data_IF_927504389740
#
_entry.id   IF_927504389740
#
_cell.length_a   1.000
_cell.length_b   1.000
_cell.length_c   1.000
_cell.angle_alpha   90.00
_cell.angle_beta   90.00
_cell.angle_gamma   90.00
#
_symmetry.space_group_name_H-M   'P 1'
#
loop_
_entity.id
_entity.type
_entity.pdbx_description
1 polymer ?
#
# COMPACT_ATOMS: atom_id res chain seq x y z
N UNK A 1 5.22 -0.04 32.10
CA UNK A 1 5.34 -0.63 30.61
C UNK A 1 3.82 -0.55 30.19
N UNK A 2 4.10 -0.27 29.42
CA UNK A 2 2.56 -0.24 28.36
C UNK A 2 1.99 -1.81 27.87
N UNK A 3 0.61 -2.04 27.85
CA UNK A 3 0.40 -3.36 27.54
C UNK A 3 0.45 -3.58 25.92
N UNK A 4 1.03 -5.09 25.79
CA UNK A 4 1.00 -5.01 24.26
C UNK A 4 -0.32 -5.04 23.66
N UNK A 5 -0.63 -4.48 22.53
CA UNK A 5 -1.15 -3.93 21.24
C UNK A 5 -1.97 -5.30 20.89
N UNK A 6 -3.28 -5.72 21.41
CA UNK A 6 -3.78 -6.13 20.88
C UNK A 6 -4.43 -5.87 19.42
N UNK A 7 -3.10 -6.58 18.18
CA UNK A 7 -3.41 -6.12 17.05
C UNK A 7 -4.53 -7.29 16.17
N UNK A 8 -5.82 -8.19 17.25
CA UNK A 8 -6.60 -9.03 16.76
C UNK A 8 -7.47 -8.23 16.47
N UNK A 9 -7.88 -7.02 17.56
CA UNK A 9 -8.84 -6.19 17.16
C UNK A 9 -8.73 -4.48 16.65
N UNK A 10 -9.89 -4.81 15.55
CA UNK A 10 -10.17 -3.57 14.62
C UNK A 10 -9.77 -2.48 15.27
N UNK A 11 -10.15 -2.10 16.36
CA UNK A 11 -9.88 -0.58 16.43
C UNK A 11 -10.15 -0.70 18.45
N UNK A 12 -9.65 0.17 18.99
CA UNK A 12 -9.82 0.35 20.68
C UNK A 12 -9.59 1.79 21.24
N UNK A 13 -9.43 2.03 22.29
CA UNK A 13 -9.23 3.35 22.87
C UNK A 13 -8.53 3.68 22.10
N UNK A 14 -8.38 5.69 21.90
CA UNK A 14 -7.31 6.34 21.56
C UNK A 14 -6.29 6.26 22.65
N UNK A 15 -4.69 5.81 22.27
CA UNK A 15 -3.72 5.83 23.01
C UNK A 15 -3.50 7.47 23.08
N UNK A 16 -2.83 7.34 25.51
CA UNK A 16 -2.83 8.38 25.94
C UNK A 16 -1.99 9.49 24.59
N UNK A 17 -0.84 9.15 24.29
CA UNK A 17 0.26 9.90 23.38
C UNK A 17 -0.33 10.58 21.91
N UNK A 18 -1.49 9.91 21.76
CA UNK A 18 -1.89 9.97 20.53
C UNK A 18 -3.88 10.79 20.48
N UNK A 19 -3.62 11.23 21.41
CA UNK A 19 -5.13 12.02 22.52
C UNK A 19 -4.97 13.80 20.64
N UNK A 20 -6.05 13.75 20.64
CA UNK A 20 -6.12 15.22 20.21
C UNK A 20 -7.20 16.01 20.87
N UNK A 21 -7.25 17.56 20.57
CA UNK A 21 -8.22 18.08 20.99
C UNK A 21 -9.44 18.42 20.16
N UNK A 22 -10.60 16.84 20.74
CA UNK A 22 -11.79 16.76 19.88
C UNK A 22 -12.91 17.57 19.72
N UNK A 23 -12.61 18.32 20.83
CA UNK A 23 -13.87 19.75 20.59
C UNK A 23 -13.37 20.28 19.78
N UNK A 24 -12.08 20.74 19.31
CA UNK A 24 -12.16 21.36 18.07
C UNK A 24 -12.35 20.79 16.50
N UNK A 25 -12.29 19.98 16.29
CA UNK A 25 -12.53 18.88 15.39
C UNK A 25 -13.77 18.80 15.48
N UNK A 26 -14.76 18.55 16.47
CA UNK A 26 -16.32 18.34 16.48
C UNK A 26 -16.52 19.51 15.43
N UNK A 27 -16.45 20.69 16.34
CA UNK A 27 -16.70 21.93 15.72
C UNK A 27 -16.34 22.37 14.16
N UNK A 28 -14.97 21.84 13.75
CA UNK A 28 -14.77 22.22 12.30
C UNK A 28 -15.88 20.98 11.72
N UNK A 29 -16.05 20.08 12.12
CA UNK A 29 -16.53 19.32 11.04
C UNK A 29 -18.21 19.68 11.15
N UNK A 30 -19.11 20.06 12.15
CA UNK A 30 -20.02 20.84 12.49
C UNK A 30 -20.13 21.98 11.07
N UNK A 31 -19.61 22.72 11.33
CA UNK A 31 -19.53 23.72 10.45
C UNK A 31 -19.15 23.25 9.42
N UNK A 32 -18.39 22.14 8.70
CA UNK A 32 -18.07 21.84 7.49
C UNK A 32 -19.67 20.72 6.88
N UNK A 33 -20.99 20.76 8.24
CA UNK A 33 -22.02 20.05 7.65
C UNK A 33 -21.45 18.77 7.48
N UNK A 34 -20.45 17.77 8.12
CA UNK A 34 -20.37 16.54 8.02
C UNK A 34 -21.90 16.07 8.33
N UNK A 35 -22.28 14.59 7.78
CA UNK A 35 -23.30 13.85 8.05
C UNK A 35 -23.53 13.55 9.03
N UNK A 36 -24.57 13.68 10.05
CA UNK A 36 -24.48 13.34 11.49
C UNK A 36 -23.54 13.80 12.82
N UNK A 37 -22.65 15.18 11.90
CA UNK A 37 -22.16 15.44 13.26
C UNK A 37 -22.48 16.71 14.52
N UNK A 38 -24.23 16.31 14.53
CA UNK A 38 -24.98 17.43 15.12
C UNK A 38 -24.85 16.49 16.95
N UNK A 39 -24.81 15.29 16.72
CA UNK A 39 -24.70 14.34 17.44
C UNK A 39 -23.34 14.43 18.31
N UNK A 40 -23.80 13.64 19.51
CA UNK A 40 -22.56 13.19 20.16
C UNK A 40 -21.41 12.54 19.68
N UNK A 41 -20.46 12.98 18.99
CA UNK A 41 -19.12 12.46 18.40
C UNK A 41 -18.55 10.88 19.81
N UNK A 42 -18.27 10.11 19.71
CA UNK A 42 -16.98 9.25 20.31
C UNK A 42 -16.23 8.97 19.54
N UNK A 43 -14.89 8.75 19.72
CA UNK A 43 -13.51 8.08 18.99
C UNK A 43 -13.10 6.97 19.26
N UNK A 44 -12.51 6.10 18.35
CA UNK A 44 -11.93 4.60 19.06
C UNK A 44 -10.62 5.08 17.44
N UNK A 45 -9.51 4.51 17.85
CA UNK A 45 -8.08 4.67 16.91
C UNK A 45 -8.00 2.58 16.46
N UNK A 46 -7.81 3.27 15.17
CA UNK A 46 -7.79 1.96 14.87
C UNK A 46 -6.25 0.94 14.67
N UNK A 47 -6.46 -0.17 14.91
CA UNK A 47 -5.21 -0.74 15.86
C UNK A 47 -3.95 -1.27 14.77
N UNK A 48 -4.20 -1.16 13.53
CA UNK A 48 -3.56 -1.70 12.45
C UNK A 48 -2.94 -0.01 11.58
N UNK A 49 -1.65 -0.08 11.12
CA UNK A 49 -1.07 0.53 10.07
C UNK A 49 -0.24 1.29 11.01
N UNK A 50 1.04 1.42 10.14
CA UNK A 50 2.39 1.96 10.73
C UNK A 50 2.54 3.16 10.34
N UNK A 51 1.70 3.51 9.57
CA UNK A 51 2.23 4.63 8.79
C UNK A 51 1.54 5.97 9.44
N UNK A 52 0.11 6.05 9.51
CA UNK A 52 -0.92 7.28 9.52
C UNK A 52 -1.41 6.37 10.90
N UNK A 53 -1.90 7.86 11.41
CA UNK A 53 -2.76 7.39 12.53
C UNK A 53 -4.42 7.66 12.02
N UNK A 54 -5.28 6.57 12.13
CA UNK A 54 -6.37 6.30 11.63
C UNK A 54 -7.31 5.82 12.78
N UNK A 55 -8.49 6.82 12.94
CA UNK A 55 -9.27 7.15 13.85
C UNK A 55 -10.71 6.64 13.37
N UNK A 56 -11.65 6.23 14.24
CA UNK A 56 -13.00 6.47 13.68
C UNK A 56 -13.57 6.96 14.57
N UNK A 57 -14.49 8.33 13.81
CA UNK A 57 -15.44 9.28 14.29
C UNK A 57 -17.06 8.19 14.50
N UNK A 58 -17.32 8.30 15.41
CA UNK A 58 -18.81 7.94 15.21
C UNK A 58 -19.28 8.82 16.33
N UNK A 59 -20.62 9.40 15.15
CA UNK A 59 -22.13 10.34 15.57
C UNK A 59 -23.29 9.82 15.23
N UNK A 60 -23.91 8.87 16.48
CA UNK A 60 -24.83 8.59 16.54
C UNK A 60 -24.55 6.78 15.74
N UNK A 61 -25.44 6.85 14.51
CA UNK A 61 -25.54 5.57 13.72
C UNK A 61 -24.75 5.82 12.99
N UNK A 62 -24.01 7.15 12.52
CA UNK A 62 -22.66 7.27 11.50
C UNK A 62 -21.39 7.00 11.78
N UNK A 63 -20.66 6.59 10.84
CA UNK A 63 -18.99 6.67 11.11
C UNK A 63 -18.44 6.81 9.99
N UNK A 64 -17.69 7.79 10.60
CA UNK A 64 -16.67 8.30 9.39
C UNK A 64 -15.33 7.68 10.02
N UNK A 65 -13.96 7.82 8.95
CA UNK A 65 -12.55 7.58 8.96
C UNK A 65 -11.76 8.83 9.11
N UNK A 66 -11.27 9.21 9.71
CA UNK A 66 -10.53 10.01 10.05
C UNK A 66 -8.68 9.78 9.69
N UNK A 67 -8.01 9.81 8.94
CA UNK A 67 -6.43 9.59 8.96
C UNK A 67 -5.31 11.50 9.21
N UNK A 68 -4.53 11.06 9.49
CA UNK A 68 -3.59 11.99 10.11
C UNK A 68 -2.63 11.62 9.64
N UNK A 69 -1.34 12.20 9.60
CA UNK A 69 0.41 11.81 9.82
C UNK A 69 0.51 11.12 11.39
N UNK A 70 1.63 10.66 11.70
CA UNK A 70 2.18 10.47 12.76
C UNK A 70 2.52 11.84 13.76
N UNK A 71 2.59 11.81 14.88
CA UNK A 71 3.32 12.56 15.54
C UNK A 71 5.28 12.64 14.94
N UNK A 72 5.45 13.55 15.53
CA UNK A 72 6.92 14.06 15.53
C UNK A 72 7.13 14.29 13.64
N UNK A 73 8.85 14.09 13.43
CA UNK A 73 9.10 14.45 12.11
C UNK A 73 9.10 13.71 11.29
N UNK A 74 8.11 14.17 10.12
CA UNK A 74 8.17 13.56 8.80
C UNK A 74 8.49 13.12 7.73
N UNK A 75 9.03 11.39 7.49
CA UNK A 75 9.91 12.15 6.06
C UNK A 75 9.70 12.60 5.11
N UNK A 76 10.37 13.59 3.97
CA UNK A 76 10.56 14.59 3.34
C UNK A 76 9.11 13.93 2.17
N UNK A 77 8.55 14.28 1.76
CA UNK A 77 7.06 13.69 0.91
C UNK A 77 6.41 12.17 1.12
N UNK A 78 6.87 11.87 2.17
CA UNK A 78 5.54 10.45 2.98
C UNK A 78 4.57 11.69 3.57
N UNK A 79 3.32 10.97 3.74
CA UNK A 79 1.96 11.03 4.60
C UNK A 79 1.41 12.54 3.60
N UNK A 80 1.31 12.53 2.42
CA UNK A 80 0.55 13.54 1.87
C UNK A 80 -1.14 13.14 1.83
N UNK A 81 -1.57 13.51 3.23
CA UNK A 81 -3.00 13.62 3.25
C UNK A 81 -3.90 14.42 2.07
N UNK A 82 -3.49 15.39 1.74
CA UNK A 82 -3.61 16.52 0.89
C UNK A 82 -3.72 15.45 -0.38
N UNK A 83 -2.75 14.39 -0.66
CA UNK A 83 -2.72 13.99 -1.93
C UNK A 83 -4.03 13.07 -2.01
N UNK A 84 -4.00 11.91 -0.56
CA UNK A 84 -4.79 10.58 -0.49
C UNK A 84 -6.21 11.61 -0.49
N UNK A 85 -6.61 12.72 -0.14
CA UNK A 85 -7.81 13.07 -0.05
C UNK A 85 -8.35 13.58 -1.66
N UNK A 86 -6.96 14.29 -2.43
CA UNK A 86 -7.32 14.41 -3.54
C UNK A 86 -8.06 13.51 -4.78
N UNK A 87 -7.06 12.13 -4.77
CA UNK A 87 -7.71 10.41 -5.11
C UNK A 87 -9.20 10.04 -4.85
N UNK A 88 -9.31 10.03 -3.26
CA UNK A 88 -10.29 9.68 -2.63
C UNK A 88 -11.93 10.57 -3.06
N UNK A 89 -11.58 12.06 -3.19
CA UNK A 89 -13.07 12.35 -3.05
C UNK A 89 -13.27 12.61 -4.63
N UNK A 90 -12.75 11.97 -5.55
CA UNK A 90 -12.73 12.03 -6.79
C UNK A 90 -13.08 10.47 -7.42
N UNK A 91 -12.45 9.39 -6.81
CA UNK A 91 -11.85 7.75 -7.66
C UNK A 91 -12.92 7.31 -6.90
N UNK A 92 -13.95 7.42 -5.70
CA UNK A 92 -14.94 6.62 -5.49
C UNK A 92 -16.01 6.80 -6.46
N UNK A 93 -16.65 7.83 -7.71
CA UNK A 93 -17.77 7.73 -8.32
C UNK A 93 -17.48 6.87 -9.53
N UNK A 94 -16.32 6.22 -9.79
CA UNK A 94 -15.96 5.43 -10.62
C UNK A 94 -15.54 4.03 -10.58
N UNK A 95 -15.35 4.42 -9.34
CA UNK A 95 -14.62 2.98 -9.12
C UNK A 95 -14.86 2.91 -7.42
N UNK A 96 -15.51 1.71 -6.97
CA UNK A 96 -16.57 1.20 -5.45
C UNK A 96 -15.30 0.86 -4.66
N UNK A 97 -14.43 -0.05 -4.46
CA UNK A 97 -13.47 -0.22 -3.93
C UNK A 97 -12.82 1.08 -3.29
N UNK A 98 -12.80 2.19 -3.90
CA UNK A 98 -12.34 3.83 -3.18
C UNK A 98 -13.21 4.08 -2.38
N UNK A 99 -13.08 4.69 -0.91
CA UNK A 99 -13.66 5.31 -0.07
C UNK A 99 -13.96 6.58 -0.10
N UNK A 100 -15.20 7.10 0.18
CA UNK A 100 -15.58 8.61 -0.23
C UNK A 100 -14.74 9.21 0.49
N UNK A 101 -13.96 10.32 -0.03
CA UNK A 101 -13.33 11.18 0.79
C UNK A 101 -14.47 12.35 0.98
N UNK A 102 -14.75 12.65 1.86
CA UNK A 102 -15.21 13.51 2.53
C UNK A 102 -14.78 15.53 2.75
N UNK A 103 -13.85 15.18 3.95
CA UNK A 103 -13.63 16.67 3.81
C UNK A 103 -11.52 16.39 4.27
N UNK A 104 -11.53 17.61 3.92
CA UNK A 104 -9.54 17.89 4.00
C UNK A 104 -9.58 19.26 4.81
N UNK A 105 -8.51 19.21 5.43
CA UNK A 105 -7.94 20.24 6.09
C UNK A 105 -6.53 20.53 6.17
N UNK A 106 -6.24 21.07 5.87
CA UNK A 106 -4.55 21.67 5.80
C UNK A 106 -4.18 22.42 7.02
N UNK A 107 -5.18 23.25 7.90
CA UNK A 107 -4.80 23.53 9.09
C UNK A 107 -4.90 22.91 10.05
N UNK A 108 -3.30 23.27 10.76
CA UNK A 108 -2.54 22.30 11.98
C UNK A 108 -3.68 22.86 13.04
N UNK A 109 -3.83 24.07 13.50
CA UNK A 109 -4.44 24.51 14.43
C UNK A 109 -6.14 23.36 14.67
N UNK A 110 -6.30 22.25 14.14
CA UNK A 110 -7.23 21.74 14.41
C UNK A 110 -6.84 20.72 15.16
N UNK A 111 -5.92 19.58 14.67
CA UNK A 111 -5.42 18.46 15.44
C UNK A 111 -4.25 18.26 15.29
N UNK A 112 -3.19 19.25 15.21
CA UNK A 112 -1.68 19.85 14.91
C UNK A 112 -1.45 18.96 13.93
N UNK A 113 -2.04 18.49 12.82
CA UNK A 113 -1.82 18.32 11.40
C UNK A 113 -2.80 18.53 10.06
N UNK A 114 -2.34 18.48 9.02
CA UNK A 114 -3.47 17.93 7.65
C UNK A 114 -3.68 16.99 8.10
N UNK A 115 -5.37 16.34 8.05
CA UNK A 115 -6.08 15.79 8.37
C UNK A 115 -7.21 15.17 6.97
N UNK A 116 -7.79 14.50 6.76
CA UNK A 116 -8.94 13.97 5.93
C UNK A 116 -9.47 12.96 6.78
N UNK A 117 -10.74 13.35 6.31
CA UNK A 117 -12.30 12.67 6.67
C UNK A 117 -12.73 11.70 5.53
N UNK A 118 -12.97 10.48 5.63
CA UNK A 118 -13.16 9.50 4.63
C UNK A 118 -14.82 8.75 5.45
N UNK A 119 -15.27 7.81 4.21
CA UNK A 119 -15.98 6.64 4.81
C UNK A 119 -15.75 5.81 5.37
N UNK A 120 -16.27 5.18 6.25
CA UNK A 120 -15.95 4.10 6.57
C UNK A 120 -16.16 2.71 5.69
N UNK A 121 -15.41 2.24 5.40
CA UNK A 121 -15.55 -0.03 4.81
C UNK A 121 -15.68 -0.94 5.99
N UNK A 122 -16.52 -1.75 5.57
CA UNK A 122 -16.64 -2.22 6.06
C UNK A 122 -16.93 -4.04 5.59
N UNK A 123 -15.64 -4.46 5.96
CA UNK A 123 -15.37 -6.23 5.29
C UNK A 123 -14.09 -6.75 6.36
N UNK A 124 -13.72 -7.61 5.77
CA UNK A 124 -12.49 -8.28 6.51
C UNK A 124 -11.41 -7.58 5.62
N UNK A 125 -9.94 -7.12 6.33
CA UNK A 125 -8.63 -6.98 6.07
C UNK A 125 -7.52 -7.88 6.48
N UNK A 126 -7.03 -8.47 5.60
CA UNK A 126 -5.66 -9.19 5.43
C UNK A 126 -4.60 -8.07 6.23
N UNK A 127 -4.34 -8.40 7.65
CA UNK A 127 -2.90 -7.90 8.12
C UNK A 127 -1.55 -8.43 7.84
N UNK A 128 -0.67 -7.74 7.44
CA UNK A 128 0.51 -8.55 7.32
C UNK A 128 1.23 -9.11 8.79
N UNK A 129 1.91 -10.26 8.73
CA UNK A 129 2.06 -10.70 9.79
C UNK A 129 1.29 -11.40 11.18
N UNK A 130 0.32 -11.45 10.33
CA UNK A 130 -0.58 -12.57 11.65
C UNK A 130 -1.32 -13.44 10.46
N UNK A 131 -2.12 -14.53 11.12
CA UNK A 131 -2.97 -15.52 10.62
C UNK A 131 -3.75 -14.71 10.04
N UNK A 132 -4.84 -15.72 8.76
CA UNK A 132 -5.56 -15.15 7.95
C UNK A 132 -6.41 -15.04 9.23
N UNK A 133 -7.76 -14.07 9.16
CA UNK A 133 -8.77 -14.32 9.81
C UNK A 133 -9.92 -14.90 10.10
N UNK A 134 -10.36 -15.32 10.68
CA UNK A 134 -10.97 -16.73 11.13
C UNK A 134 -12.26 -16.95 10.03
N UNK A 135 -12.60 -15.87 9.89
CA UNK A 135 -13.67 -15.19 8.95
C UNK A 135 -13.74 -15.97 7.54
N UNK A 136 -12.29 -15.68 7.50
CA UNK A 136 -12.35 -16.43 5.61
C UNK A 136 -12.53 -17.76 5.66
N UNK A 137 -11.89 -18.34 6.98
CA UNK A 137 -11.88 -19.96 7.06
C UNK A 137 -10.90 -20.26 5.87
N UNK A 138 -11.09 -21.90 5.38
CA UNK A 138 -9.73 -22.51 4.82
C UNK A 138 -10.44 -23.09 3.45
N UNK A 139 -11.72 -22.90 2.47
CA UNK A 139 -12.02 -23.71 1.82
C UNK A 139 -10.84 -23.07 0.45
N UNK A 140 -10.55 -23.68 -0.53
CA UNK A 140 -9.83 -23.08 -1.27
C UNK A 140 -10.32 -22.34 -2.46
N UNK A 141 -11.89 -22.75 -2.50
CA UNK A 141 -12.47 -21.97 -3.39
C UNK A 141 -13.00 -20.50 -2.65
N UNK A 142 -12.96 -19.79 -2.03
CA UNK A 142 -12.86 -18.60 -0.81
C UNK A 142 -11.60 -17.88 -1.38
N UNK A 143 -10.28 -18.26 -1.25
CA UNK A 143 -8.88 -17.92 -1.70
C UNK A 143 -8.53 -17.69 -3.04
N UNK A 144 -9.49 -18.90 -4.20
CA UNK A 144 -9.30 -18.80 -5.32
C UNK A 144 -10.49 -17.19 -6.03
N UNK A 145 -11.72 -17.30 -5.41
CA UNK A 145 -12.39 -15.89 -5.33
C UNK A 145 -11.67 -14.55 -4.95
N UNK A 146 -11.62 -14.87 -3.69
CA UNK A 146 -10.42 -13.40 -3.12
C UNK A 146 -9.21 -13.10 -4.31
N UNK A 147 -8.68 -14.12 -5.19
CA UNK A 147 -7.48 -13.81 -5.38
C UNK A 147 -7.78 -13.32 -6.95
N UNK A 148 -9.09 -13.70 -7.50
CA UNK A 148 -9.88 -13.28 -8.61
C UNK A 148 -10.58 -11.94 -8.48
N UNK A 149 -10.75 -11.68 -7.86
CA UNK A 149 -11.29 -10.56 -7.23
C UNK A 149 -10.29 -9.05 -6.89
N UNK A 150 -9.30 -9.55 -6.30
CA UNK A 150 -7.77 -8.59 -6.14
C UNK A 150 -7.28 -8.23 -7.32
N UNK A 151 -7.39 -8.84 -8.08
CA UNK A 151 -6.33 -8.98 -9.61
C UNK A 151 -7.64 -8.27 -10.79
N UNK A 152 -9.14 -8.16 -10.67
CA UNK A 152 -9.73 -7.67 -11.52
C UNK A 152 -9.80 -6.49 -11.01
N UNK A 153 -10.09 -6.43 -9.71
CA UNK A 153 -10.13 -4.67 -9.04
C UNK A 153 -8.99 -3.71 -9.44
N UNK A 154 -7.64 -4.28 -10.02
CA UNK A 154 -6.32 -3.80 -10.30
C UNK A 154 -6.43 -3.38 -11.65
N UNK A 155 -7.37 -4.28 -12.38
CA UNK A 155 -7.86 -4.31 -14.26
C UNK A 155 -8.62 -3.06 -13.84
N UNK A 156 -9.71 -3.18 -12.84
CA UNK A 156 -10.95 -2.05 -13.04
C UNK A 156 -9.96 -0.58 -12.82
N UNK A 157 -9.45 -0.38 -11.65
CA UNK A 157 -8.71 0.43 -11.35
C UNK A 157 -7.85 1.16 -12.53
N UNK A 158 -7.21 0.46 -13.57
CA UNK A 158 -6.14 0.96 -14.73
C UNK A 158 -7.09 0.82 -15.90
N UNK A 159 -8.40 1.11 -15.74
CA UNK A 159 -9.20 0.99 -16.77
C UNK A 159 -10.11 2.71 -16.25
N UNK A 160 -9.84 3.52 -15.41
CA UNK A 160 -10.22 4.40 -14.82
C UNK A 160 -9.89 5.53 -15.96
N UNK A 161 -10.88 6.31 -16.36
CA UNK A 161 -10.66 7.47 -17.04
C UNK A 161 -10.22 8.60 -15.61
N UNK A 162 -9.20 8.74 -15.80
CA UNK A 162 -8.60 9.32 -14.68
C UNK A 162 -8.59 11.14 -15.23
N UNK A 163 -8.93 11.69 -16.09
CA UNK A 163 -8.83 12.73 -17.12
C UNK A 163 -10.18 12.89 -16.66
N UNK A 164 -11.04 12.13 -17.29
CA UNK A 164 -12.48 12.45 -17.17
C UNK A 164 -13.06 12.93 -15.44
N UNK A 165 -12.47 12.53 -14.32
CA UNK A 165 -12.45 12.37 -13.37
C UNK A 165 -11.88 13.39 -12.26
N UNK A 166 -10.87 14.41 -13.38
CA UNK A 166 -10.09 15.72 -13.06
C UNK A 166 -8.96 15.16 -12.07
N UNK A 167 -8.16 13.38 -12.35
CA UNK A 167 -7.16 13.52 -11.58
C UNK A 167 -5.89 13.73 -12.71
N UNK A 168 -5.86 14.66 -13.63
CA UNK A 168 -4.45 14.45 -15.20
C UNK A 168 -3.29 15.24 -14.36
N UNK A 169 -3.43 15.88 -13.23
CA UNK A 169 -2.72 16.98 -12.36
C UNK A 169 -2.11 15.60 -11.22
N UNK A 170 -2.63 14.66 -11.39
CA UNK A 170 -1.95 14.13 -10.01
C UNK A 170 -0.14 13.60 -10.14
N UNK A 171 -0.04 13.30 -11.58
CA UNK A 171 1.72 13.03 -11.55
C UNK A 171 1.59 13.36 -12.98
N UNK A 172 3.19 13.26 -13.64
CA UNK A 172 4.13 13.67 -14.50
C UNK A 172 4.15 12.15 -15.86
N UNK A 173 2.98 11.25 -16.78
CA UNK A 173 3.52 10.45 -16.96
C UNK A 173 4.82 10.06 -17.87
N UNK A 174 4.91 11.11 -18.61
CA UNK A 174 6.67 11.09 -19.39
C UNK A 174 7.42 10.91 -18.61
N UNK A 175 8.60 9.99 -19.39
CA UNK A 175 9.95 9.38 -18.12
C UNK A 175 9.87 9.46 -16.76
N UNK A 176 8.07 8.32 -16.41
CA UNK A 176 7.49 8.14 -15.34
C UNK A 176 8.92 6.89 -14.67
N UNK A 177 9.07 5.72 -15.69
CA UNK A 177 9.90 4.65 -14.86
C UNK A 177 10.82 5.38 -15.19
N UNK A 178 11.64 6.19 -15.78
CA UNK A 178 13.22 6.37 -15.72
C UNK A 178 13.13 7.43 -13.78
N UNK A 179 12.20 8.26 -14.18
CA UNK A 179 12.19 9.30 -12.53
C UNK A 179 11.96 7.67 -11.75
N UNK A 180 10.86 6.75 -11.36
CA UNK A 180 10.96 5.92 -10.45
C UNK A 180 12.57 5.52 -10.14
N UNK A 181 13.37 4.63 -11.28
CA UNK A 181 14.41 4.21 -10.86
C UNK A 181 15.31 5.09 -10.36
N UNK A 182 15.77 6.41 -11.01
CA UNK A 182 16.76 7.23 -10.51
C UNK A 182 15.99 7.75 -8.75
N UNK A 183 14.72 8.23 -8.70
CA UNK A 183 14.40 8.42 -7.50
C UNK A 183 14.70 7.64 -6.37
N UNK A 184 14.49 6.13 -6.87
CA UNK A 184 15.15 4.71 -5.74
C UNK A 184 16.38 4.67 -5.90
N UNK A 185 17.08 4.77 -6.29
CA UNK A 185 18.16 4.93 -6.36
C UNK A 185 19.40 6.10 -5.34
N UNK A 186 18.54 6.99 -5.70
CA UNK A 186 19.11 8.13 -5.13
C UNK A 186 18.76 8.12 -3.10
N UNK A 187 17.21 7.18 -2.53
CA UNK A 187 17.23 6.84 -2.03
C UNK A 187 17.50 5.86 -0.96
N UNK A 188 18.61 4.53 -1.71
CA UNK A 188 19.23 3.79 -1.14
C UNK A 188 20.21 4.62 -0.97
N UNK A 189 21.23 5.11 -1.85
CA UNK A 189 22.34 5.91 -1.46
C UNK A 189 22.03 6.60 0.12
N UNK A 190 20.95 7.33 0.45
CA UNK A 190 20.68 7.86 1.96
C UNK A 190 20.45 6.96 2.48
N UNK A 191 19.35 5.70 2.28
CA UNK A 191 19.20 4.72 3.44
C UNK A 191 20.32 3.61 3.84
N UNK A 192 21.30 3.15 2.66
CA UNK A 192 22.17 2.02 3.09
C UNK A 192 23.26 2.14 4.50
N UNK A 193 22.88 1.09 4.86
CA UNK A 193 24.23 0.92 6.33
C UNK A 193 24.72 0.49 5.98
N UNK A 194 25.33 -0.69 5.04
CA UNK A 194 26.37 -1.50 4.26
C UNK A 194 26.16 -1.37 2.91
N UNK A 195 27.31 -1.79 2.31
CA UNK A 195 27.67 -2.04 0.92
C UNK A 195 27.03 -3.27 0.68
N UNK A 196 26.00 -3.22 -0.93
CA UNK A 196 24.99 -4.00 -1.27
C UNK A 196 25.87 -4.08 -3.13
N UNK A 197 26.65 -4.45 -3.58
CA UNK A 197 26.97 -4.36 -4.71
C UNK A 197 25.91 -4.50 -5.88
N UNK A 198 25.44 -5.37 -5.71
CA UNK A 198 24.09 -5.86 -6.94
C UNK A 198 22.82 -4.53 -6.48
N UNK A 199 23.04 -3.74 -5.66
CA UNK A 199 21.64 -2.73 -4.97
C UNK A 199 22.49 -1.28 -6.55
N UNK A 200 23.29 -1.35 -6.21
CA UNK A 200 24.32 -0.52 -7.83
C UNK A 200 24.09 -1.07 -8.99
N UNK A 201 24.70 -1.87 -9.23
CA UNK A 201 24.53 -2.80 -10.74
C UNK A 201 23.35 -2.83 -11.02
N UNK A 202 22.18 -3.58 -10.04
CA UNK A 202 20.72 -3.18 -10.32
C UNK A 202 20.57 -1.99 -11.11
N UNK A 203 20.55 -0.87 -10.24
CA UNK A 203 19.60 -0.01 -10.68
C UNK A 203 20.73 0.95 -11.76
N UNK A 204 22.05 0.60 -12.49
CA UNK A 204 22.40 0.74 -13.17
C UNK A 204 21.82 -0.13 -14.49
N UNK A 205 21.55 -0.94 -14.37
CA UNK A 205 20.98 -2.06 -15.49
C UNK A 205 19.45 -0.96 -15.27
N UNK A 206 18.40 -1.41 -15.01
CA UNK A 206 17.32 -0.54 -14.68
C UNK A 206 17.26 0.37 -15.57
N UNK A 207 18.20 1.11 -16.10
CA UNK A 207 18.39 2.48 -16.71
C UNK A 207 18.89 2.08 -17.84
N UNK A 208 19.66 1.26 -18.11
CA UNK A 208 19.89 1.10 -19.65
C UNK A 208 19.10 -0.02 -20.72
N UNK A 209 18.36 -0.50 -19.58
CA UNK A 209 17.23 -1.56 -20.34
C UNK A 209 15.49 -1.58 -19.78
N UNK A 210 15.31 -0.22 -19.80
CA UNK A 210 13.80 0.40 -19.64
C UNK A 210 12.91 -0.36 -20.60
N UNK A 211 12.00 -1.18 -20.54
CA UNK A 211 11.16 -1.09 -21.82
C UNK A 211 10.54 0.13 -22.02
N UNK A 212 9.77 -0.30 -23.03
CA UNK A 212 8.98 1.07 -23.55
C UNK A 212 7.28 1.01 -22.59
N UNK A 213 7.10 2.11 -21.85
CA UNK A 213 6.25 1.80 -20.87
C UNK A 213 4.29 2.22 -22.01
N UNK A 214 3.67 0.85 -20.87
CA UNK A 214 2.56 1.21 -21.54
C UNK A 214 2.04 2.98 -21.54
N UNK A 215 0.65 2.75 -22.09
CA UNK A 215 0.20 3.81 -21.88
C UNK A 215 -0.64 4.30 -20.24
N UNK A 216 -0.50 5.58 -20.01
CA UNK A 216 -0.13 5.91 -18.49
C UNK A 216 -1.71 5.51 -17.80
N UNK A 217 -1.62 5.37 -16.55
CA UNK A 217 -2.99 4.89 -15.91
C UNK A 217 -2.57 5.62 -14.43
N UNK A 218 -3.79 5.28 -13.78
CA UNK A 218 -3.80 5.83 -12.78
C UNK A 218 -3.10 4.59 -11.59
N UNK A 219 -1.92 4.63 -11.17
CA UNK A 219 -1.76 3.73 -10.51
C UNK A 219 -1.21 4.12 -9.00
N UNK A 220 -2.03 2.70 -8.18
CA UNK A 220 -1.69 2.40 -6.57
C UNK A 220 -0.10 2.95 -6.19
N UNK A 221 0.61 2.50 -6.90
CA UNK A 221 2.32 1.79 -6.29
C UNK A 221 2.29 1.44 -5.16
N UNK A 222 1.39 1.06 -4.17
CA UNK A 222 1.43 0.00 -3.32
C UNK A 222 0.19 -1.18 -2.90
N UNK A 223 -0.32 -1.28 -3.99
CA UNK A 223 -1.34 -2.42 -3.95
C UNK A 223 -0.95 -4.05 -3.81
N UNK A 224 -1.31 -4.52 -2.58
CA UNK A 224 -0.95 -5.43 -2.63
C UNK A 224 -2.35 -5.91 -1.65
N UNK A 225 -2.20 -7.14 -1.11
CA UNK A 225 -3.37 -8.06 -0.38
C UNK A 225 -3.45 -7.25 1.08
N UNK A 226 -3.14 -6.91 1.81
CA UNK A 226 -2.70 -6.15 2.70
C UNK A 226 -3.43 -4.84 2.75
N UNK A 227 -3.46 -3.76 1.63
CA UNK A 227 -3.88 -2.85 1.63
C UNK A 227 -5.75 -3.17 0.31
N UNK A 228 -6.22 -3.98 0.44
CA UNK A 228 -7.38 -4.06 0.45
C UNK A 228 -8.58 -4.79 1.54
N UNK A 229 -9.61 -4.67 1.17
CA UNK A 229 -10.37 -5.43 2.30
C UNK A 229 -11.62 -6.31 1.49
N UNK A 230 -11.67 -7.45 1.79
CA UNK A 230 -12.39 -8.28 0.92
C UNK A 230 -14.04 -8.40 1.87
N UNK A 231 -14.73 -8.96 1.07
CA UNK A 231 -16.17 -8.97 1.28
C UNK A 231 -16.99 -9.60 0.53
N UNK A 232 -18.40 -9.48 0.53
CA UNK A 232 -19.21 -10.02 0.07
C UNK A 232 -19.59 -11.68 -0.02
N UNK A 233 -20.22 -12.32 -0.22
CA UNK A 233 -21.01 -13.50 0.23
C UNK A 233 -19.63 -14.89 0.01
N UNK A 234 -18.96 -14.75 -0.53
CA UNK A 234 -17.54 -15.68 -0.70
C UNK A 234 -16.24 -14.81 -0.25
N UNK A 235 -16.58 -14.12 0.07
CA UNK A 235 -15.16 -12.85 -0.19
C UNK A 235 -14.03 -12.44 -1.35
N UNK A 236 -14.54 -12.81 -2.10
CA UNK A 236 -14.70 -12.38 -3.49
C UNK A 236 -14.11 -11.20 -3.97
N UNK A 237 -15.14 -10.40 -3.36
CA UNK A 237 -15.27 -8.76 -3.48
C UNK A 237 -14.64 -7.82 -2.97
N UNK A 238 -13.56 -7.05 -3.55
CA UNK A 238 -13.12 -6.43 -2.94
C UNK A 238 -13.60 -4.44 -2.70
N UNK A 239 -14.20 -5.02 -1.25
CA UNK A 239 -14.89 -3.85 -1.12
C UNK A 239 -14.26 -2.54 -0.46
N UNK A 240 -12.91 -2.38 -0.20
CA UNK A 240 -12.25 -1.05 -0.18
C UNK A 240 -10.80 -1.58 -0.78
N UNK A 241 -10.03 -0.65 -1.20
CA UNK A 241 -8.78 -0.23 -1.82
C UNK A 241 -8.19 1.13 -0.80
N UNK A 242 -7.38 0.87 0.17
CA UNK A 242 -6.88 1.69 1.18
C UNK A 242 -5.01 2.19 0.32
N UNK A 243 -4.57 3.29 1.58
CA UNK A 243 -3.01 4.03 1.20
C UNK A 243 -2.85 4.19 -0.36
N UNK A 244 -3.69 5.39 -0.63
CA UNK A 244 -3.52 6.19 -2.01
C UNK A 244 -2.41 7.27 -1.71
N UNK A 245 -1.77 7.47 -0.80
CA UNK A 245 -0.95 8.23 -0.25
C UNK A 245 0.40 8.55 -1.95
N UNK A 246 0.80 7.43 -2.31
CA UNK A 246 1.39 6.58 -3.54
C UNK A 246 1.29 6.84 -4.72
N UNK A 247 0.01 7.41 -5.25
CA UNK A 247 -0.99 7.11 -6.52
C UNK A 247 -0.25 8.11 -7.02
N UNK A 248 -0.31 8.09 -8.53
CA UNK A 248 -0.37 9.04 -9.32
C UNK A 248 -0.56 8.37 -10.83
N UNK A 249 -0.12 9.00 -11.56
CA UNK A 249 -0.27 8.85 -13.07
C UNK A 249 0.92 8.11 -13.71
N UNK A 250 0.63 7.11 -14.34
CA UNK A 250 2.31 5.84 -14.65
C UNK A 250 1.82 4.96 -15.80
N UNK A 251 3.01 4.02 -15.43
CA UNK A 251 2.97 3.03 -15.89
C UNK A 251 2.01 2.11 -15.45
N UNK A 252 1.15 1.13 -15.62
CA UNK A 252 0.81 0.30 -15.15
C UNK A 252 0.85 -1.00 -14.59
N UNK A 253 2.77 -1.83 -15.39
CA UNK A 253 3.18 -2.72 -14.96
C UNK A 253 4.22 -2.42 -13.73
N UNK A 254 4.27 -1.40 -13.25
CA UNK A 254 4.57 -1.05 -11.72
C UNK A 254 3.82 -1.50 -10.68
N UNK A 255 2.74 -1.33 -10.57
CA UNK A 255 1.87 -2.14 -10.11
C UNK A 255 1.83 -3.91 -10.12
N UNK A 256 1.39 -4.10 -11.09
CA UNK A 256 1.82 -5.36 -11.32
C UNK A 256 3.14 -6.05 -10.66
N UNK A 257 4.37 -5.82 -11.31
CA UNK A 257 5.21 -5.54 -10.51
C UNK A 257 5.17 -5.64 -8.94
N UNK A 258 4.45 -4.80 -8.27
CA UNK A 258 4.33 -4.81 -7.07
C UNK A 258 3.59 -5.88 -6.43
N UNK A 259 2.37 -6.40 -7.19
CA UNK A 259 1.67 -7.31 -6.87
C UNK A 259 2.92 -8.39 -6.83
N UNK A 260 3.47 -9.10 -8.08
CA UNK A 260 4.41 -9.82 -8.46
C UNK A 260 5.57 -10.15 -7.00
N UNK A 261 5.81 -9.11 -6.90
CA UNK A 261 6.94 -8.98 -5.54
C UNK A 261 6.76 -9.28 -3.73
N UNK A 262 4.99 -9.06 -3.85
CA UNK A 262 4.21 -9.51 -2.16
C UNK A 262 3.22 -10.63 -2.54
N UNK A 263 3.41 -11.23 -3.60
CA UNK A 263 2.28 -12.64 -4.08
C UNK A 263 3.25 -13.57 -3.98
N UNK A 264 3.69 -14.36 -2.87
CA UNK A 264 4.33 -15.79 -2.88
C UNK A 264 3.74 -16.80 -3.78
N UNK A 265 4.76 -17.40 -4.65
CA UNK A 265 4.33 -18.31 -5.08
C UNK A 265 5.00 -20.01 -4.60
N UNK A 266 4.51 -20.89 -4.34
CA UNK A 266 5.40 -22.04 -4.46
C UNK A 266 6.73 -22.44 -4.95
N UNK A 267 6.19 -22.24 -6.19
CA UNK A 267 8.13 -22.01 -7.19
C UNK A 267 8.78 -20.93 -6.64
N UNK A 268 8.58 -20.39 -5.71
CA UNK A 268 9.82 -19.29 -4.85
C UNK A 268 10.67 -19.78 -4.73
N UNK A 269 12.18 -19.08 -4.55
CA UNK A 269 13.21 -20.18 -3.62
C UNK A 269 13.27 -19.88 -2.29
N UNK A 270 13.45 -20.83 -1.46
CA UNK A 270 13.33 -20.58 -0.26
C UNK A 270 14.11 -19.34 0.81
N UNK A 271 14.60 -18.37 -0.08
CA UNK A 271 15.63 -17.34 0.21
C UNK A 271 14.78 -16.49 0.39
N UNK A 272 13.86 -16.14 -0.88
CA UNK A 272 12.33 -15.61 -0.62
C UNK A 272 11.38 -15.61 -0.34
N UNK A 273 10.81 -16.92 -0.19
CA UNK A 273 10.19 -17.35 1.07
C UNK A 273 10.51 -17.12 2.22
N UNK A 274 11.49 -17.07 2.54
CA UNK A 274 12.81 -16.62 3.84
C UNK A 274 12.32 -15.07 4.49
N UNK A 275 12.01 -13.72 2.89
CA UNK A 275 11.77 -12.79 3.56
C UNK A 275 10.50 -12.45 3.86
N UNK A 276 9.48 -13.47 3.67
CA UNK A 276 8.02 -13.10 3.91
C UNK A 276 8.31 -13.35 5.54
N UNK A 277 7.89 -12.17 6.03
CA UNK A 277 7.88 -11.91 7.81
C UNK A 277 6.53 -12.12 8.47
N UNK A 278 6.25 -13.65 8.41
CA UNK A 278 5.16 -13.98 8.74
C UNK A 278 4.61 -15.20 7.56
N UNK A 279 3.54 -15.01 8.19
CA UNK A 279 2.61 -16.35 7.04
C UNK A 279 2.48 -15.61 5.52
N UNK A 280 3.03 -16.65 4.67
CA UNK A 280 2.67 -16.38 3.42
C UNK A 280 1.44 -16.62 2.78
N UNK A 281 0.47 -16.17 3.48
CA UNK A 281 -0.93 -16.45 2.74
C UNK A 281 -1.26 -17.01 1.55
N UNK A 282 -0.59 -16.25 0.17
CA UNK A 282 -0.93 -16.73 -0.96
C UNK A 282 -0.15 -18.12 -1.35
N UNK A 283 0.70 -18.42 -0.43
CA UNK A 283 1.14 -20.35 -0.42
C UNK A 283 0.00 -21.02 0.15
N UNK A 284 -1.40 -20.87 0.48
CA UNK A 284 -2.51 -21.71 0.81
C UNK A 284 -3.19 -22.31 -0.20
N UNK A 285 -3.38 -23.69 -0.66
CA UNK A 285 -4.23 -24.04 -1.39
C UNK A 285 -5.58 -23.02 -2.00
N UNK A 286 -5.83 -22.68 -3.43
CA UNK A 286 -6.95 -22.60 -3.75
C UNK A 286 -6.30 -20.88 -4.06
N UNK A 287 -5.55 -20.11 -3.23
CA UNK A 287 -4.86 -19.08 -4.20
C UNK A 287 -4.09 -18.84 -5.25
N UNK A 288 -4.36 -18.18 -6.20
CA UNK A 288 -3.63 -18.27 -7.77
C UNK A 288 -2.34 -18.12 -7.08
N UNK A 289 -1.98 -18.52 -8.83
CA UNK A 289 -0.57 -18.47 -9.12
C UNK A 289 -0.34 -17.04 -9.34
N UNK A 290 1.33 -16.71 -9.73
CA UNK A 290 1.84 -15.43 -10.66
C UNK A 290 1.17 -15.68 -11.91
N UNK A 291 1.99 -16.13 -12.09
CA UNK A 291 1.13 -16.98 -13.76
C UNK A 291 -0.62 -16.63 -14.31
N UNK A 292 -1.44 -17.28 -13.15
CA UNK A 292 -3.00 -17.25 -13.25
C UNK A 292 -3.01 -15.60 -13.19
N UNK A 293 -2.58 -15.52 -12.22
CA UNK A 293 -3.03 -13.68 -11.85
C UNK A 293 -2.49 -12.83 -13.22
N UNK A 294 -1.81 -12.82 -13.66
CA UNK A 294 -1.11 -11.96 -14.82
C UNK A 294 -2.01 -12.67 -16.41
N UNK A 295 -2.15 -13.74 -16.50
CA UNK A 295 -2.98 -14.12 -17.62
C UNK A 295 -4.83 -13.59 -17.43
N UNK A 296 -5.11 -13.44 -16.14
CA UNK A 296 -6.02 -12.83 -16.26
C UNK A 296 -6.63 -11.11 -16.05
N UNK A 297 -5.29 -10.74 -15.72
CA UNK A 297 -4.98 -9.44 -15.73
C UNK A 297 -4.78 -9.16 -17.63
N UNK A 298 -4.26 -10.10 -18.02
CA UNK A 298 -4.07 -9.52 -19.91
C UNK A 298 -5.33 -9.77 -20.29
N UNK A 299 -6.00 -11.01 -20.20
CA UNK A 299 -7.22 -11.12 -20.69
C UNK A 299 -8.30 -10.19 -20.62
N UNK A 300 -8.15 -9.38 -19.21
CA UNK A 300 -9.30 -8.77 -18.97
C UNK A 300 -9.29 -7.12 -19.33
N UNK A 301 -7.36 -6.86 -19.40
CA UNK A 301 -7.13 -5.13 -19.85
C UNK A 301 -6.57 -5.23 -21.74
N UNK A 302 -6.67 -6.88 -22.19
CA UNK A 302 -6.00 -6.65 -23.51
C UNK A 302 -4.29 -6.37 -23.52
N UNK A 303 -3.51 -6.15 -22.37
CA UNK A 303 -2.05 -5.49 -22.20
C UNK A 303 -1.15 -6.58 -22.55
N UNK A 304 0.41 -5.91 -23.14
CA UNK A 304 1.09 -6.75 -23.29
C UNK A 304 1.91 -6.93 -22.14
N UNK A 305 2.14 -8.74 -21.32
CA UNK A 305 3.29 -8.46 -20.44
C UNK A 305 4.23 -9.30 -20.50
N UNK A 306 4.78 -8.45 -21.74
CA UNK A 306 6.19 -9.59 -22.56
C UNK A 306 6.72 -9.16 -21.25
N UNK A 307 7.04 -7.47 -20.76
CA UNK A 307 8.31 -7.01 -20.07
C UNK A 307 8.45 -7.28 -18.38
N UNK A 308 7.20 -8.31 -18.08
CA UNK A 308 7.00 -8.44 -16.20
C UNK A 308 8.06 -8.87 -15.97
N UNK A 309 8.91 -9.52 -16.64
CA UNK A 309 10.08 -9.97 -15.66
C UNK A 309 10.88 -9.04 -15.23
N UNK A 310 11.19 -7.57 -16.35
CA UNK A 310 11.95 -6.61 -15.81
C UNK A 310 10.85 -5.49 -14.25
N UNK A 311 9.76 -5.76 -14.28
CA UNK A 311 9.37 -4.78 -13.51
C UNK A 311 9.04 -6.01 -12.05
N UNK A 312 8.87 -7.03 -12.53
CA UNK A 312 9.06 -7.93 -11.20
C UNK A 312 10.62 -7.61 -10.62
N UNK A 313 11.51 -7.94 -11.31
CA UNK A 313 12.66 -7.39 -10.68
C UNK A 313 12.88 -6.14 -9.99
N UNK A 314 12.76 -5.31 -11.36
CA UNK A 314 12.50 -4.20 -10.64
C UNK A 314 11.96 -3.76 -9.20
N UNK A 315 11.06 -4.54 -8.98
CA UNK A 315 9.90 -4.35 -7.59
C UNK A 315 10.38 -4.93 -6.64
N UNK A 316 11.46 -5.59 -6.80
CA UNK A 316 12.59 -6.31 -5.56
C UNK A 316 13.15 -5.75 -5.39
N UNK A 317 13.67 -5.38 -5.49
CA UNK A 317 14.53 -4.02 -5.51
C UNK A 317 14.43 -2.32 -5.31
N UNK A 318 12.82 -2.41 -5.84
CA UNK A 318 12.42 -1.50 -4.89
C UNK A 318 12.30 -1.31 -3.38
N UNK A 319 11.95 -2.85 -3.45
CA UNK A 319 11.30 -3.14 -1.60
C UNK A 319 12.69 -3.36 -0.93
N UNK A 320 14.14 -3.50 -1.49
CA UNK A 320 15.26 -4.15 -0.62
C UNK A 320 15.16 -2.48 -0.09
N UNK A 321 15.45 -1.51 -0.99
CA UNK A 321 15.48 0.17 -0.65
C UNK A 321 14.34 0.37 0.45
N UNK A 322 13.18 -0.21 0.38
CA UNK A 322 12.03 0.19 1.06
C UNK A 322 12.27 -0.21 2.49
N UNK A 323 12.87 -1.64 2.60
CA UNK A 323 13.13 -1.87 3.43
C UNK A 323 14.78 -1.37 4.78
N UNK A 324 15.11 -1.07 3.41
CA UNK A 324 16.88 -0.79 3.85
C UNK A 324 16.18 0.63 4.87
N UNK A 325 15.43 1.84 4.22
CA UNK A 325 14.88 2.72 4.92
C UNK A 325 14.04 2.58 6.34
N UNK A 326 13.35 1.64 6.36
CA UNK A 326 13.10 1.06 7.62
C UNK A 326 14.21 0.70 9.16
N UNK A 327 14.85 -0.10 8.31
CA UNK A 327 15.86 -0.68 8.99
C UNK A 327 17.03 0.47 9.52
N UNK A 328 17.13 1.70 8.36
CA UNK A 328 18.28 2.85 9.36
C UNK A 328 18.00 3.66 10.13
N UNK A 329 16.76 3.97 10.11
CA UNK A 329 15.96 4.05 11.57
C UNK A 329 15.82 3.57 12.94
N UNK A 330 16.13 2.12 12.89
CA UNK A 330 16.75 0.99 14.03
C UNK A 330 18.01 1.52 13.81
N UNK A 331 18.83 1.52 13.04
CA UNK A 331 20.42 1.75 13.30
C UNK A 331 20.94 2.74 13.38
N UNK A 332 20.18 3.90 13.54
CA UNK A 332 20.65 5.51 13.83
C UNK A 332 20.05 5.89 15.10
N UNK A 333 18.92 4.56 15.62
CA UNK A 333 18.07 5.24 17.45
C UNK A 333 17.25 5.51 17.45
N UNK A 334 16.28 6.35 16.10
CA UNK A 334 15.22 6.89 15.89
C UNK A 334 14.09 5.94 16.07
N UNK A 335 14.26 4.45 16.25
CA UNK A 335 13.11 3.35 16.67
C UNK A 335 13.38 2.92 17.83
N UNK A 336 13.00 2.04 18.41
CA UNK A 336 13.84 0.87 19.51
C UNK A 336 12.44 -0.28 19.11
N UNK A 337 11.50 -0.42 18.28
CA UNK A 337 10.55 -1.15 17.80
C UNK A 337 11.72 -2.64 17.21
N UNK A 338 11.97 -3.86 18.16
CA UNK A 338 13.27 -4.96 17.61
C UNK A 338 12.31 -5.57 16.30
N UNK A 339 11.04 -5.35 15.78
CA UNK A 339 10.68 -5.54 14.52
C UNK A 339 11.55 -5.08 13.08
N UNK A 340 12.15 -3.68 13.78
CA UNK A 340 12.32 -2.83 12.71
C UNK A 340 14.06 -3.57 12.38
N UNK A 341 14.83 -4.36 13.68
CA UNK A 341 15.90 -4.83 13.58
C UNK A 341 15.83 -6.14 12.26
N UNK A 342 14.57 -6.57 12.04
CA UNK A 342 14.72 -8.10 11.57
C UNK A 342 15.16 -7.72 9.71
N UNK A 343 14.93 -6.30 9.67
CA UNK A 343 15.00 -6.02 8.49
C UNK A 343 16.11 -6.11 7.76
N UNK A 344 16.83 -5.85 8.64
CA UNK A 344 18.27 -5.40 8.17
C UNK A 344 18.66 -7.12 7.12
N UNK A 345 18.72 -8.17 6.89
CA UNK A 345 19.12 -9.16 5.99
C UNK A 345 18.07 -9.60 4.85
N UNK A 346 17.03 -8.67 5.00
CA UNK A 346 15.71 -8.21 3.98
C UNK A 346 16.40 -7.93 2.75
N UNK A 347 17.46 -6.69 2.50
CA UNK A 347 17.40 -6.18 1.56
C UNK A 347 18.60 -6.64 0.42
N UNK A 348 19.57 -7.64 1.12
CA UNK A 348 20.51 -8.15 0.40
C UNK A 348 19.51 -9.53 -0.07
N UNK A 349 18.81 -10.20 0.64
CA UNK A 349 18.17 -11.25 0.06
C UNK A 349 17.07 -10.80 -1.20
N UNK A 350 16.29 -9.36 -1.11
CA UNK A 350 15.72 -9.02 -2.54
C UNK A 350 16.83 -8.49 -3.38
N UNK A 351 17.54 -8.31 -3.01
CA UNK A 351 18.62 -7.64 -4.38
C UNK A 351 18.80 -9.11 -5.34
N UNK A 352 19.25 -9.97 -4.00
CA UNK A 352 19.47 -11.56 -5.07
C UNK A 352 18.36 -11.79 -6.04
N UNK A 353 16.76 -11.57 -4.94
CA UNK A 353 15.90 -11.91 -5.80
C UNK A 353 15.56 -10.98 -7.01
N UNK A 354 15.67 -9.65 -6.95
CA UNK A 354 15.73 -9.15 -8.57
C UNK A 354 17.16 -9.37 -8.97
N UNK A 355 18.13 -9.98 -8.86
CA UNK A 355 19.26 -10.25 -9.54
C UNK A 355 18.61 -11.54 -10.35
N UNK A 356 17.91 -12.50 -9.76
CA UNK A 356 17.80 -14.17 -10.30
C UNK A 356 16.30 -13.34 -11.55
N UNK A 357 15.33 -13.11 -11.22
CA UNK A 357 14.92 -12.40 -11.87
C UNK A 357 15.11 -11.76 -13.55
N UNK A 358 16.15 -10.89 -12.54
CA UNK A 358 16.85 -9.75 -14.04
C UNK A 358 17.73 -10.74 -14.89
N UNK A 359 18.46 -11.64 -14.20
CA UNK A 359 19.35 -12.77 -15.25
C UNK A 359 18.76 -13.16 -16.43
N UNK A 360 17.07 -13.21 -16.18
CA UNK A 360 16.39 -13.88 -17.70
C UNK A 360 16.07 -13.03 -18.23
N UNK A 361 16.62 -11.56 -18.52
CA UNK A 361 16.73 -10.58 -19.35
C UNK A 361 18.01 -10.41 -19.80
N UNK A 362 19.30 -10.96 -19.48
CA UNK A 362 20.63 -10.59 -19.60
C UNK A 362 21.16 -10.13 -19.07
N UNK A 363 21.06 -10.14 -17.40
CA UNK A 363 21.57 -9.03 -16.81
C UNK A 363 22.47 -9.92 -15.85
N UNK A 364 23.86 -9.66 -15.78
CA UNK A 364 24.98 -10.17 -15.09
C UNK A 364 25.44 -9.88 -13.83
N UNK A 365 25.65 -10.57 -12.90
CA UNK A 365 25.55 -10.12 -11.58
C UNK A 365 27.33 -9.54 -11.25
#
# INVERSE_FOLDING_TARGET
MAEPIDLTVEFGDVREEEQLDWSKLVAWLRDRKLPGADAPMTVKQFRGGSSNLTYLLRFGDREWVMRRPPFGPLPVGGHDMGREYKVLSRLWEVFKPAPRGMLFSDDVSIVGAPFFVMERREGIVIKNRQPLPAELGNDPATFRAMSEGFIDTLSDLHGVDYAGIGLASLGKPDGFLKRQITGWMARWEKAKTREVPLMEKLGAWFLDNMPMSPPPVLVHNDFYLHNVMVGGKNHGEIVGVFDWEMSTIGDPLVDLGIVMNYWRDQKDPPELLATSSGEAHTLRPGFLSRDELLNRYSTRTGRDLSAMPYYWAWAHWKTATVVEQIYVRYVRGQTTDPRFALMGPMAPALAIAAAQVASRLGFQA
#
